data_IF_986257801426
#
_entry.id   IF_986257801426
#
_cell.length_a   1.000
_cell.length_b   1.000
_cell.length_c   1.000
_cell.angle_alpha   90.00
_cell.angle_beta   90.00
_cell.angle_gamma   90.00
#
_symmetry.space_group_name_H-M   'P 1'
#
loop_
_entity.id
_entity.type
_entity.pdbx_description
1 polymer ?
#
# COMPACT_ATOMS: atom_id res chain seq x y z
N UNK A 1 -30.49 18.47 -43.41
CA UNK A 1 -30.28 17.48 -43.10
C UNK A 1 -28.95 17.28 -42.13
N UNK A 2 -29.22 17.57 -40.86
CA UNK A 2 -28.13 17.96 -39.94
C UNK A 2 -28.24 16.64 -38.99
N UNK A 3 -26.78 16.40 -39.06
CA UNK A 3 -26.36 15.22 -38.49
C UNK A 3 -26.52 15.98 -37.09
N UNK A 4 -26.66 14.87 -35.52
CA UNK A 4 -26.72 15.31 -34.47
C UNK A 4 -25.40 15.09 -33.39
N UNK A 5 -24.41 16.20 -33.33
CA UNK A 5 -23.47 16.55 -33.03
C UNK A 5 -23.45 16.73 -31.65
N UNK A 6 -23.95 15.51 -31.10
CA UNK A 6 -23.87 15.52 -29.53
C UNK A 6 -23.48 14.37 -29.03
N UNK A 7 -21.73 14.95 -28.49
CA UNK A 7 -20.55 13.93 -28.01
C UNK A 7 -21.19 13.35 -26.57
N UNK A 8 -21.75 12.16 -26.63
CA UNK A 8 -21.72 11.18 -26.10
C UNK A 8 -20.11 10.78 -25.32
N UNK A 9 -19.09 12.00 -25.30
CA UNK A 9 -17.44 11.10 -25.36
C UNK A 9 -17.43 10.84 -23.67
N UNK A 10 -17.71 9.74 -23.30
CA UNK A 10 -16.41 8.77 -22.12
C UNK A 10 -17.38 9.37 -21.31
N UNK A 11 -18.31 9.38 -20.79
CA UNK A 11 -18.59 9.23 -19.24
C UNK A 11 -17.57 7.98 -18.67
N UNK A 12 -16.87 8.67 -17.70
CA UNK A 12 -16.27 7.40 -16.95
C UNK A 12 -16.19 7.70 -15.63
N UNK A 13 -17.29 7.09 -15.18
CA UNK A 13 -18.16 6.89 -13.60
C UNK A 13 -16.73 7.47 -12.77
N UNK A 14 -15.55 6.44 -12.55
CA UNK A 14 -14.72 7.07 -11.56
C UNK A 14 -13.89 8.25 -11.61
N UNK A 15 -13.70 9.04 -13.19
CA UNK A 15 -13.11 10.22 -13.10
C UNK A 15 -14.47 11.12 -13.25
N UNK A 16 -15.46 11.50 -12.84
CA UNK A 16 -16.42 12.24 -13.23
C UNK A 16 -16.78 12.75 -11.52
N UNK A 17 -16.14 13.83 -11.02
CA UNK A 17 -16.77 14.76 -9.88
C UNK A 17 -18.28 14.48 -9.22
N UNK A 18 -18.96 14.77 -10.67
CA UNK A 18 -20.78 14.62 -10.33
C UNK A 18 -20.93 13.33 -9.78
N UNK A 19 -20.41 12.51 -10.90
CA UNK A 19 -20.34 10.75 -9.80
C UNK A 19 -20.45 10.25 -8.47
N UNK A 20 -18.71 11.17 -8.30
CA UNK A 20 -18.12 11.18 -7.16
C UNK A 20 -19.30 11.23 -5.93
N UNK A 21 -19.76 12.44 -6.20
CA UNK A 21 -20.71 13.40 -5.05
C UNK A 21 -21.56 12.87 -5.02
N UNK A 22 -22.72 12.43 -6.17
CA UNK A 22 -24.03 11.96 -5.92
C UNK A 22 -23.73 10.52 -5.19
N UNK A 23 -22.76 9.36 -5.84
CA UNK A 23 -22.45 8.32 -4.81
C UNK A 23 -22.38 8.61 -3.16
N UNK A 24 -21.26 9.71 -2.85
CA UNK A 24 -21.36 10.18 -1.30
C UNK A 24 -22.29 10.61 -0.62
N UNK A 25 -23.21 11.56 -1.56
CA UNK A 25 -24.37 11.82 -0.89
C UNK A 25 -25.78 10.59 -0.31
N UNK A 26 -25.53 9.77 -2.04
CA UNK A 26 -26.44 8.35 -1.65
C UNK A 26 -26.07 7.74 -0.68
N UNK A 27 -24.79 7.45 -0.41
CA UNK A 27 -24.20 6.62 0.58
C UNK A 27 -24.32 6.94 2.06
N UNK A 28 -24.04 8.51 1.81
CA UNK A 28 -24.61 9.19 3.73
C UNK A 28 -26.20 8.97 4.07
N UNK A 29 -26.75 9.73 3.23
CA UNK A 29 -28.31 8.97 2.91
C UNK A 29 -29.07 7.64 3.47
N UNK A 30 -27.97 6.91 3.02
CA UNK A 30 -28.46 4.79 3.31
C UNK A 30 -27.99 5.02 4.68
N UNK A 31 -26.92 5.33 5.22
CA UNK A 31 -26.45 5.23 6.69
C UNK A 31 -26.97 5.90 7.41
N UNK A 32 -27.55 7.38 7.63
CA UNK A 32 -28.70 8.20 8.36
C UNK A 32 -29.26 7.37 8.23
N UNK A 33 -29.91 6.76 7.10
CA UNK A 33 -31.59 5.88 6.99
C UNK A 33 -31.45 4.73 8.30
N UNK A 34 -30.44 4.04 7.93
CA UNK A 34 -29.87 2.45 8.47
C UNK A 34 -29.79 2.66 9.56
N UNK A 35 -29.51 3.90 10.27
CA UNK A 35 -29.36 4.31 11.76
C UNK A 35 -30.63 4.74 12.51
N UNK A 36 -31.49 4.86 11.63
CA UNK A 36 -32.86 4.83 12.13
C UNK A 36 -33.60 4.06 12.17
N UNK A 37 -33.94 2.94 11.86
CA UNK A 37 -34.33 1.52 12.22
C UNK A 37 -33.90 0.95 13.10
N UNK A 38 -34.97 0.38 13.60
CA UNK A 38 -35.08 0.27 15.23
C UNK A 38 -34.61 -1.65 14.75
N UNK A 39 -33.76 -2.23 15.33
CA UNK A 39 -33.19 -3.36 15.25
C UNK A 39 -33.56 -4.51 16.68
N UNK A 40 -34.24 -5.46 16.48
CA UNK A 40 -34.46 -6.54 18.05
C UNK A 40 -33.17 -6.89 18.39
N UNK A 41 -33.22 -7.04 19.31
CA UNK A 41 -32.03 -7.39 20.65
C UNK A 41 -31.87 -8.74 20.11
N UNK A 42 -32.21 -9.64 19.35
CA UNK A 42 -31.45 -10.93 19.58
C UNK A 42 -30.85 -11.26 18.23
N UNK A 43 -30.58 -10.03 17.81
CA UNK A 43 -28.96 -9.79 16.72
C UNK A 43 -27.73 -9.89 17.30
N UNK A 44 -27.04 -10.85 17.21
CA UNK A 44 -25.81 -10.27 17.90
C UNK A 44 -25.23 -9.23 17.60
N UNK A 45 -24.99 -8.36 18.58
CA UNK A 45 -24.00 -7.05 18.29
C UNK A 45 -22.87 -7.11 17.25
N UNK A 46 -22.89 -6.20 16.27
CA UNK A 46 -21.90 -6.20 15.66
C UNK A 46 -20.47 -6.01 16.39
N UNK A 47 -19.34 -6.18 16.21
CA UNK A 47 -17.77 -5.79 16.94
C UNK A 47 -18.01 -4.28 16.56
N UNK A 48 -18.42 -3.08 15.61
CA UNK A 48 -18.89 -1.95 15.76
C UNK A 48 -19.76 -1.65 16.13
N UNK A 49 -20.58 -2.33 17.05
CA UNK A 49 -21.53 -1.85 18.08
C UNK A 49 -23.07 -2.24 17.51
N UNK A 50 -24.12 -2.04 18.48
CA UNK A 50 -25.45 -2.86 18.00
C UNK A 50 -26.31 -2.48 16.97
N UNK A 51 -26.13 -1.31 16.78
CA UNK A 51 -26.88 -0.43 15.33
C UNK A 51 -25.92 -0.54 13.85
N UNK A 52 -25.51 -1.27 13.98
CA UNK A 52 -23.85 -1.59 12.82
C UNK A 52 -24.12 -2.50 11.69
N UNK A 53 -25.16 -3.14 11.39
CA UNK A 53 -25.09 -4.42 10.83
C UNK A 53 -25.43 -3.82 9.40
N UNK A 54 -26.63 -3.21 9.43
CA UNK A 54 -27.18 -2.48 7.97
C UNK A 54 -26.45 -1.35 7.52
N UNK A 55 -25.41 -0.57 8.33
CA UNK A 55 -24.52 -0.31 8.12
C UNK A 55 -23.06 -0.22 7.55
N UNK A 56 -23.28 -1.72 8.03
CA UNK A 56 -21.85 -2.88 7.34
C UNK A 56 -22.39 -3.27 6.18
N UNK A 57 -23.81 -3.11 5.64
CA UNK A 57 -24.18 -4.09 4.43
C UNK A 57 -23.87 -3.00 3.05
N UNK A 58 -24.52 -1.85 4.49
CA UNK A 58 -24.05 -0.13 3.13
C UNK A 58 -22.76 -0.06 2.85
N UNK A 59 -21.93 -0.53 3.46
CA UNK A 59 -20.22 0.08 3.21
C UNK A 59 -20.06 -1.07 2.38
N UNK A 60 -20.28 -2.36 2.66
CA UNK A 60 -19.70 -3.23 1.98
C UNK A 60 -20.82 -3.46 -0.03
N UNK A 61 -21.84 -3.19 -0.04
CA UNK A 61 -22.65 -2.99 -1.17
C UNK A 61 -21.54 -1.46 -1.95
N UNK A 62 -21.04 -0.69 -1.35
CA UNK A 62 -20.43 0.60 -1.88
C UNK A 62 -18.80 0.24 -2.36
N UNK A 63 -18.60 -1.08 -1.39
CA UNK A 63 -16.82 -1.51 -1.45
C UNK A 63 -17.27 -2.18 -2.83
N UNK A 64 -18.19 -3.09 -2.66
CA UNK A 64 -17.82 -3.94 -4.26
C UNK A 64 -18.28 -2.99 -5.56
N UNK A 65 -18.92 -2.17 -5.47
CA UNK A 65 -19.11 -1.13 -6.94
C UNK A 65 -18.04 -0.30 -7.12
N UNK A 66 -17.26 -0.31 -5.92
CA UNK A 66 -16.06 0.90 -6.19
C UNK A 66 -15.34 0.80 -7.87
N UNK A 67 -15.60 -0.45 -8.03
CA UNK A 67 -14.37 -0.70 -9.62
C UNK A 67 -15.34 -1.11 -10.52
N UNK A 68 -16.60 -0.71 -10.52
CA UNK A 68 -17.02 -0.38 -11.63
C UNK A 68 -17.35 0.85 -12.50
N UNK A 69 -17.08 0.79 -13.80
CA UNK A 69 -16.55 1.89 -14.62
C UNK A 69 -17.55 1.83 -15.89
N UNK A 70 -18.54 0.65 -16.04
CA UNK A 70 -19.48 0.93 -16.69
C UNK A 70 -20.70 1.45 -16.44
N UNK A 71 -21.58 2.63 -17.71
CA UNK A 71 -21.86 3.68 -17.02
C UNK A 71 -24.03 2.53 -17.09
N UNK A 72 -23.72 1.54 -17.80
CA UNK A 72 -25.27 0.76 -17.68
C UNK A 72 -24.96 0.21 -15.93
N UNK A 73 -23.98 -0.55 -15.57
CA UNK A 73 -23.74 -1.42 -14.32
C UNK A 73 -24.03 -0.07 -13.39
N UNK A 74 -23.43 1.20 -13.45
CA UNK A 74 -23.50 2.31 -12.49
C UNK A 74 -24.99 2.86 -12.63
N UNK A 75 -25.89 2.75 -13.24
CA UNK A 75 -27.32 3.29 -13.29
C UNK A 75 -28.07 1.94 -12.47
N UNK A 76 -27.94 0.83 -12.95
CA UNK A 76 -28.46 -0.12 -12.17
C UNK A 76 -27.88 -0.16 -10.87
N UNK A 77 -26.57 0.01 -10.27
CA UNK A 77 -26.34 0.27 -9.07
C UNK A 77 -27.18 1.34 -7.87
N UNK A 78 -27.17 2.41 -9.08
CA UNK A 78 -28.04 3.49 -8.36
C UNK A 78 -29.60 3.10 -8.26
N UNK A 79 -29.93 2.79 -9.21
CA UNK A 79 -31.35 2.24 -9.36
C UNK A 79 -31.77 1.82 -8.02
N UNK A 80 -30.65 0.43 -7.87
CA UNK A 80 -30.98 -0.50 -6.55
C UNK A 80 -30.69 0.17 -5.01
N UNK A 81 -29.78 1.71 -4.75
CA UNK A 81 -29.60 2.35 -3.80
C UNK A 81 -30.66 3.16 -3.73
N UNK A 82 -31.51 4.12 -4.45
CA UNK A 82 -32.30 4.72 -4.94
C UNK A 82 -33.76 4.04 -4.18
N UNK A 83 -33.78 2.62 -4.34
CA UNK A 83 -34.97 1.41 -3.58
C UNK A 83 -34.68 0.97 -2.30
N UNK A 84 -33.21 0.68 -2.22
CA UNK A 84 -32.77 1.20 -0.61
C UNK A 84 -33.31 1.83 0.07
N UNK A 85 -32.67 3.19 -0.40
CA UNK A 85 -33.61 4.18 0.02
C UNK A 85 -35.26 4.49 0.99
N UNK A 86 -36.06 3.91 -0.21
CA UNK A 86 -37.51 3.91 0.09
C UNK A 86 -37.61 2.71 0.62
N UNK A 87 -37.00 1.56 0.91
CA UNK A 87 -37.53 0.27 1.98
C UNK A 87 -36.76 0.77 3.35
N UNK A 88 -35.41 1.34 3.18
CA UNK A 88 -35.05 1.63 4.76
C UNK A 88 -35.40 2.79 5.36
N UNK A 89 -36.47 3.84 4.60
CA UNK A 89 -37.42 4.95 5.05
C UNK A 89 -38.58 4.06 5.54
N UNK A 90 -39.30 2.87 4.85
CA UNK A 90 -40.34 2.30 4.89
C UNK A 90 -40.71 1.51 6.50
N UNK A 91 -38.93 0.76 6.44
CA UNK A 91 -38.62 -0.39 7.44
C UNK A 91 -37.86 0.77 9.00
N UNK A 92 -38.23 2.01 9.08
CA UNK A 92 -37.88 3.11 9.90
C UNK A 92 -39.52 2.59 11.10
N UNK A 93 -40.65 2.35 10.39
CA UNK A 93 -41.76 1.87 11.20
C UNK A 93 -41.34 0.63 11.85
N UNK A 94 -41.40 0.35 12.93
CA UNK A 94 -41.39 -1.45 13.22
C UNK A 94 -42.93 -1.83 12.59
N UNK A 95 -43.93 -1.31 12.79
CA UNK A 95 -45.72 -1.71 12.28
C UNK A 95 -45.03 -1.87 10.77
N UNK A 96 -44.30 -1.50 9.97
CA UNK A 96 -44.07 -1.82 8.58
C UNK A 96 -43.82 -3.26 7.99
N UNK A 97 -44.68 -3.77 7.25
CA UNK A 97 -43.87 -5.16 6.52
C UNK A 97 -42.72 -5.25 6.31
N UNK A 98 -42.36 -4.07 5.74
CA UNK A 98 -41.14 -3.88 5.48
C UNK A 98 -39.80 -3.95 6.40
N UNK A 99 -40.57 -3.38 7.65
CA UNK A 99 -39.39 -4.06 8.67
C UNK A 99 -38.83 -5.51 8.98
N UNK A 100 -40.29 -6.25 9.10
CA UNK A 100 -39.88 -7.45 9.21
C UNK A 100 -39.09 -8.18 7.92
N UNK A 101 -39.41 -7.83 6.90
CA UNK A 101 -38.05 -8.17 5.52
C UNK A 101 -36.94 -7.95 5.80
N UNK A 102 -36.57 -6.77 6.57
CA UNK A 102 -35.17 -6.24 6.43
C UNK A 102 -34.22 -6.99 7.57
N UNK A 103 -35.24 -7.26 8.61
CA UNK A 103 -34.93 -8.35 9.84
C UNK A 103 -34.73 -9.61 9.11
N UNK A 104 -35.20 -10.21 8.87
CA UNK A 104 -35.38 -11.50 7.97
C UNK A 104 -33.78 -11.66 6.84
N UNK A 105 -33.78 -11.03 6.22
CA UNK A 105 -32.80 -10.17 5.61
C UNK A 105 -30.94 -10.29 6.31
N UNK A 106 -31.63 -9.80 7.91
CA UNK A 106 -30.05 -9.75 8.36
C UNK A 106 -30.06 -10.93 8.83
N UNK A 107 -31.23 -11.64 9.92
CA UNK A 107 -30.72 -13.13 9.87
C UNK A 107 -30.08 -14.21 8.63
N UNK A 108 -30.62 -13.82 7.60
CA UNK A 108 -30.24 -15.10 6.34
C UNK A 108 -28.24 -14.76 6.64
N UNK A 109 -28.24 -13.31 6.44
CA UNK A 109 -26.74 -13.02 5.96
C UNK A 109 -25.96 -13.15 7.52
N UNK A 110 -26.73 -13.53 8.67
CA UNK A 110 -26.22 -14.01 9.77
C UNK A 110 -25.72 -15.25 10.13
N UNK A 111 -26.77 -16.16 9.40
CA UNK A 111 -26.43 -17.48 9.03
C UNK A 111 -25.35 -17.94 8.26
N UNK A 112 -25.18 -17.07 6.88
CA UNK A 112 -24.15 -17.19 5.76
C UNK A 112 -22.78 -16.88 6.23
N UNK A 113 -22.67 -16.28 7.22
CA UNK A 113 -21.81 -15.70 7.58
C UNK A 113 -20.74 -16.28 8.55
N UNK A 114 -22.08 -17.41 9.40
CA UNK A 114 -21.16 -18.56 10.56
C UNK A 114 -21.24 -19.72 9.73
N UNK A 115 -21.67 -20.25 8.76
CA UNK A 115 -21.41 -20.97 7.77
C UNK A 115 -19.94 -20.90 7.48
N UNK A 116 -19.52 -19.49 6.36
CA UNK A 116 -18.76 -19.38 6.21
C UNK A 116 -17.44 -19.01 7.09
N UNK A 117 -17.24 -18.78 8.50
CA UNK A 117 -16.65 -18.73 9.30
C UNK A 117 -16.26 -20.51 9.81
N UNK A 118 -17.21 -21.23 9.89
CA UNK A 118 -17.30 -22.70 10.14
C UNK A 118 -16.53 -23.63 9.01
N UNK A 119 -16.54 -22.68 7.51
CA UNK A 119 -16.30 -23.63 6.66
C UNK A 119 -14.34 -23.49 6.51
N UNK A 120 -14.22 -22.37 7.39
CA UNK A 120 -12.39 -22.02 7.29
C UNK A 120 -11.87 -22.64 8.75
N UNK A 121 -12.24 -23.09 9.07
CA UNK A 121 -11.69 -23.64 10.59
C UNK A 121 -10.69 -24.18 10.31
N UNK A 122 -9.29 -23.57 10.65
CA UNK A 122 -8.03 -24.30 10.70
C UNK A 122 -8.02 -25.21 11.92
N UNK A 123 -7.45 -25.98 12.31
CA UNK A 123 -7.21 -26.21 13.82
C UNK A 123 -6.18 -25.10 14.65
N UNK A 124 -6.83 -25.31 15.74
CA UNK A 124 -6.09 -24.46 16.41
C UNK A 124 -3.97 -24.53 16.07
N UNK A 125 -3.80 -26.32 15.84
CA UNK A 125 -2.79 -26.72 16.01
C UNK A 125 -2.07 -25.69 14.77
N UNK A 126 -3.10 -25.95 13.44
CA UNK A 126 -2.76 -25.59 11.79
C UNK A 126 -2.47 -24.14 12.16
N UNK A 127 -3.02 -23.73 12.78
CA UNK A 127 -3.11 -21.61 13.33
C UNK A 127 -1.74 -21.35 14.12
N UNK A 128 -1.41 -22.71 14.89
CA UNK A 128 0.01 -22.23 15.80
C UNK A 128 1.37 -22.25 15.22
N UNK A 129 0.82 -23.68 13.83
CA UNK A 129 2.03 -23.95 12.96
C UNK A 129 2.78 -22.76 11.95
N UNK A 130 1.27 -22.23 11.25
CA UNK A 130 1.63 -21.28 10.17
C UNK A 130 1.98 -19.65 10.85
N UNK A 131 1.84 -19.27 12.12
CA UNK A 131 1.98 -18.54 13.02
C UNK A 131 3.95 -18.79 13.33
N UNK A 132 4.30 -19.50 13.84
CA UNK A 132 5.65 -19.99 14.16
C UNK A 132 6.30 -19.94 12.88
N UNK A 133 5.92 -20.31 11.59
CA UNK A 133 6.17 -20.42 9.99
C UNK A 133 6.57 -18.93 10.25
N UNK A 134 5.48 -17.88 10.65
CA UNK A 134 5.59 -16.37 10.17
C UNK A 134 6.36 -15.24 10.93
N UNK A 135 7.19 -16.02 12.00
CA UNK A 135 8.09 -15.22 12.52
C UNK A 135 9.37 -14.38 11.63
N UNK A 136 8.87 -13.31 11.68
CA UNK A 136 9.87 -12.68 10.97
C UNK A 136 11.25 -12.87 11.22
N UNK A 137 12.08 -13.58 10.23
CA UNK A 137 13.31 -13.68 9.88
C UNK A 137 14.10 -12.22 10.10
N UNK A 138 15.76 -12.06 10.72
CA UNK A 138 16.37 -11.06 10.97
C UNK A 138 16.25 -10.50 9.48
N UNK A 139 16.64 -9.48 9.01
CA UNK A 139 16.36 -8.71 7.48
C UNK A 139 18.01 -8.70 7.83
N UNK A 140 18.40 -8.76 6.54
CA UNK A 140 19.79 -9.10 6.04
C UNK A 140 20.39 -7.55 6.33
N UNK A 141 19.71 -6.06 5.85
CA UNK A 141 20.36 -4.80 6.44
C UNK A 141 19.31 -4.36 7.51
N UNK A 142 20.10 -4.27 8.23
CA UNK A 142 19.68 -3.20 9.35
C UNK A 142 19.74 -1.39 9.35
N UNK A 143 18.98 -0.47 9.27
CA UNK A 143 18.92 1.22 9.38
C UNK A 143 19.50 1.06 10.18
N UNK A 144 20.65 1.86 10.64
CA UNK A 144 21.52 2.37 11.28
C UNK A 144 21.60 3.96 11.10
N UNK A 145 21.69 4.53 12.69
CA UNK A 145 21.26 6.39 12.43
C UNK A 145 22.76 6.56 11.96
N UNK A 146 22.99 7.81 11.11
CA UNK A 146 24.90 8.24 11.04
C UNK A 146 25.09 8.62 12.04
N UNK A 147 26.65 8.60 12.10
CA UNK A 147 27.50 9.48 13.07
C UNK A 147 27.26 10.64 13.27
N UNK A 148 26.97 10.48 14.58
CA UNK A 148 26.89 12.42 15.01
C UNK A 148 27.85 13.60 14.30
N UNK A 149 27.93 14.70 14.36
CA UNK A 149 26.96 15.27 14.72
C UNK A 149 25.98 15.58 13.45
N UNK A 150 24.48 14.97 13.02
CA UNK A 150 23.87 15.56 12.33
C UNK A 150 24.03 17.37 12.86
N UNK A 151 23.79 18.17 11.49
CA UNK A 151 23.42 19.71 11.73
C UNK A 151 22.24 19.75 12.34
N UNK A 152 22.00 20.01 13.58
CA UNK A 152 20.69 20.42 14.92
C UNK A 152 19.29 20.32 13.91
N UNK A 153 19.85 21.26 13.13
CA UNK A 153 18.55 21.74 11.96
C UNK A 153 18.11 20.24 10.84
N UNK A 154 18.85 19.10 10.83
CA UNK A 154 18.52 18.47 10.00
C UNK A 154 18.07 16.98 10.98
N UNK A 155 18.28 16.89 12.42
CA UNK A 155 17.80 15.66 13.03
C UNK A 155 16.55 15.84 13.20
N UNK A 156 15.55 16.61 12.63
CA UNK A 156 13.78 16.14 12.72
C UNK A 156 13.47 16.60 11.57
N UNK A 157 14.36 16.74 10.17
CA UNK A 157 14.06 16.79 8.94
C UNK A 157 13.35 15.47 8.28
N UNK A 158 12.81 15.79 7.51
CA UNK A 158 11.93 14.54 6.31
C UNK A 158 14.02 14.12 5.82
N UNK A 159 14.06 12.96 5.77
CA UNK A 159 15.19 12.22 4.56
C UNK A 159 15.09 13.21 2.86
N UNK A 160 13.89 13.45 2.47
CA UNK A 160 13.51 14.48 1.52
C UNK A 160 14.78 15.71 1.29
N UNK A 161 13.84 16.23 2.10
CA UNK A 161 14.50 17.97 2.64
C UNK A 161 16.02 17.61 3.40
N UNK A 162 16.32 16.78 4.03
CA UNK A 162 17.85 16.96 4.48
C UNK A 162 18.04 16.12 3.19
N UNK A 163 18.06 15.56 2.27
CA UNK A 163 18.56 15.40 0.90
C UNK A 163 18.76 16.93 -0.01
N UNK A 164 17.50 17.45 0.10
CA UNK A 164 17.76 18.65 -0.64
C UNK A 164 19.05 19.59 -0.08
N UNK A 165 19.02 19.59 1.27
CA UNK A 165 19.81 20.75 1.89
C UNK A 165 21.27 20.22 2.24
N UNK A 166 21.34 18.68 2.77
CA UNK A 166 23.01 18.67 2.15
C UNK A 166 23.55 18.32 1.38
N UNK A 167 22.93 17.93 0.20
CA UNK A 167 23.11 17.32 -1.11
C UNK A 167 22.62 15.68 -1.52
N UNK A 168 23.36 14.56 -2.18
CA UNK A 168 23.01 13.53 -2.46
C UNK A 168 24.08 12.78 -1.76
N UNK A 169 25.56 13.01 -1.57
CA UNK A 169 26.80 12.65 -1.01
C UNK A 169 26.93 12.85 0.64
N UNK A 170 25.59 13.50 1.20
CA UNK A 170 25.81 13.75 2.63
C UNK A 170 24.51 13.03 3.25
N UNK A 171 23.61 12.65 2.55
CA UNK A 171 22.47 11.55 2.74
C UNK A 171 23.00 10.44 3.75
N UNK A 172 23.83 10.00 3.66
CA UNK A 172 24.87 8.59 4.31
C UNK A 172 24.94 9.60 5.71
N UNK A 173 25.12 10.47 5.89
CA UNK A 173 24.94 11.16 7.84
C UNK A 173 23.88 10.94 8.18
N UNK A 174 22.69 11.35 7.58
CA UNK A 174 21.17 11.00 8.63
C UNK A 174 21.11 9.23 8.73
N UNK A 175 21.21 8.06 7.88
CA UNK A 175 21.45 6.77 8.22
C UNK A 175 22.14 6.63 7.20
N UNK A 176 22.56 5.09 7.74
CA UNK A 176 23.06 3.88 6.18
C UNK A 176 22.16 2.82 6.87
N UNK A 177 22.84 1.99 6.00
CA UNK A 177 22.29 0.66 6.04
C UNK A 177 23.78 -0.66 6.27
N UNK A 178 23.67 -1.16 7.53
CA UNK A 178 24.36 -2.21 7.81
C UNK A 178 24.12 -3.18 8.10
N UNK A 179 25.07 -4.78 7.33
CA UNK A 179 24.86 -6.03 7.86
C UNK A 179 24.21 -6.37 9.04
N UNK A 180 23.06 -7.16 9.16
CA UNK A 180 22.38 -7.51 10.46
C UNK A 180 23.15 -8.66 11.09
N UNK A 181 23.97 -9.40 10.17
CA UNK A 181 24.29 -10.57 11.19
C UNK A 181 25.88 -10.96 10.78
N UNK A 182 26.87 -11.51 10.96
CA UNK A 182 28.55 -11.44 10.32
C UNK A 182 28.30 -12.41 9.60
N UNK A 183 29.02 -12.47 8.23
CA UNK A 183 29.77 -13.50 7.14
C UNK A 183 29.45 -15.10 7.41
N UNK A 184 28.70 -15.66 6.85
CA UNK A 184 28.51 -17.01 7.57
C UNK A 184 29.65 -17.96 7.71
N UNK A 185 30.47 -18.17 8.73
CA UNK A 185 31.90 -19.22 8.98
C UNK A 185 32.10 -20.46 7.51
N UNK A 186 32.96 -20.49 7.37
CA UNK A 186 33.30 -21.93 6.58
C UNK A 186 33.29 -22.97 6.98
N UNK A 187 33.21 -23.26 7.74
CA UNK A 187 32.42 -24.55 8.50
C UNK A 187 30.78 -24.65 8.35
N UNK A 188 29.90 -23.71 9.07
CA UNK A 188 28.62 -23.80 8.46
C UNK A 188 28.44 -23.47 7.02
N UNK A 189 29.27 -23.58 5.78
CA UNK A 189 28.71 -23.48 4.27
C UNK A 189 28.27 -24.71 4.24
N UNK A 190 26.65 -24.84 3.83
CA UNK A 190 26.32 -25.86 3.31
C UNK A 190 26.33 -26.42 1.99
N UNK A 191 26.24 -27.47 1.48
CA UNK A 191 26.43 -28.26 0.51
C UNK A 191 28.09 -28.40 0.13
N UNK A 192 28.03 -27.69 -1.20
CA UNK A 192 29.95 -28.48 -1.72
C UNK A 192 31.12 -27.36 -0.50
N UNK A 193 30.52 -26.71 0.53
CA UNK A 193 31.39 -26.45 1.75
C UNK A 193 32.62 -25.11 0.77
N UNK A 194 31.89 -24.45 -0.25
CA UNK A 194 32.15 -23.35 -1.20
C UNK A 194 31.79 -22.05 -0.93
N UNK A 195 32.03 -21.30 -0.44
CA UNK A 195 31.58 -19.64 -0.55
C UNK A 195 31.20 -19.38 -2.16
N UNK A 196 29.96 -19.04 -2.04
CA UNK A 196 29.65 -18.69 -3.62
C UNK A 196 29.30 -16.81 -2.96
N UNK A 197 30.27 -15.84 -4.19
CA UNK A 197 29.45 -14.65 -4.04
C UNK A 197 28.44 -14.00 -4.73
N UNK A 198 27.89 -13.36 -3.90
CA UNK A 198 26.15 -13.44 -4.78
C UNK A 198 26.44 -12.29 -5.96
N UNK A 199 25.28 -12.00 -6.77
CA UNK A 199 25.61 -10.61 -7.61
C UNK A 199 24.77 -9.61 -6.81
N UNK A 200 24.72 -8.33 -7.27
CA UNK A 200 24.01 -7.36 -7.54
C UNK A 200 22.68 -7.52 -8.58
N UNK A 201 21.59 -7.46 -8.26
CA UNK A 201 20.42 -7.43 -9.24
C UNK A 201 19.49 -6.17 -9.03
N UNK A 202 18.92 -5.65 -9.90
CA UNK A 202 18.40 -4.61 -9.82
C UNK A 202 16.80 -4.77 -10.97
N UNK A 203 15.80 -4.21 -10.03
CA UNK A 203 14.57 -4.67 -11.07
C UNK A 203 14.23 -3.31 -12.03
N UNK A 204 13.28 -3.68 -12.47
CA UNK A 204 13.21 -2.11 -13.48
C UNK A 204 12.25 -0.86 -12.94
N UNK A 205 12.87 -0.49 -11.10
CA UNK A 205 12.20 0.14 -10.59
C UNK A 205 13.41 0.51 -9.56
N UNK A 206 14.63 0.03 -9.82
CA UNK A 206 15.53 0.35 -8.98
C UNK A 206 15.65 -0.43 -7.73
N UNK A 207 14.94 -1.11 -7.31
CA UNK A 207 15.00 -2.03 -6.13
C UNK A 207 15.97 -3.12 -6.09
N UNK A 208 16.94 -2.70 -5.32
CA UNK A 208 18.21 -3.76 -5.61
C UNK A 208 18.34 -4.66 -4.86
N UNK A 209 18.79 -6.06 -5.12
CA UNK A 209 18.51 -7.18 -4.50
C UNK A 209 19.82 -8.07 -4.30
N UNK A 210 19.91 -8.84 -3.66
CA UNK A 210 21.35 -10.22 -4.06
C UNK A 210 20.54 -11.18 -4.81
N UNK A 211 21.50 -11.73 -5.54
CA UNK A 211 21.31 -13.12 -6.07
C UNK A 211 22.67 -13.98 -6.12
N UNK A 212 22.16 -15.35 -5.86
CA UNK A 212 23.14 -16.30 -5.63
C UNK A 212 22.73 -16.82 -6.97
N UNK A 213 21.65 -17.29 -7.18
CA UNK A 213 21.81 -18.13 -8.81
C UNK A 213 20.79 -17.83 -9.99
N UNK A 214 21.41 -18.53 -11.27
CA UNK A 214 20.19 -18.38 -12.30
C UNK A 214 19.47 -20.04 -12.61
N UNK A 215 18.34 -20.28 -12.72
CA UNK A 215 17.37 -18.66 -12.37
C UNK A 215 16.86 -18.83 -10.96
N UNK A 216 16.45 -17.65 -10.81
CA UNK A 216 16.13 -16.84 -9.78
C UNK A 216 15.07 -17.95 -8.67
N UNK A 217 15.24 -18.03 -7.27
CA UNK A 217 14.59 -18.36 -6.60
C UNK A 217 12.65 -18.47 -7.09
N UNK A 218 11.93 -19.03 -6.67
CA UNK A 218 10.24 -18.66 -7.61
C UNK A 218 9.94 -18.24 -6.31
N UNK A 219 10.14 -18.04 -5.05
CA UNK A 219 9.76 -17.01 -3.65
C UNK A 219 10.14 -16.01 -3.99
N UNK A 220 11.30 -15.54 -4.70
CA UNK A 220 11.82 -14.55 -4.47
C UNK A 220 11.13 -13.51 -5.75
N UNK A 221 10.32 -14.43 -6.82
CA UNK A 221 9.73 -13.53 -8.25
C UNK A 221 8.74 -12.79 -7.61
N UNK A 222 7.36 -13.50 -6.73
CA UNK A 222 6.88 -12.37 -6.13
C UNK A 222 6.84 -11.49 -5.28
N UNK A 223 8.08 -11.65 -4.38
CA UNK A 223 8.02 -10.59 -3.89
C UNK A 223 8.89 -9.41 -4.29
N UNK A 224 9.92 -9.71 -5.42
CA UNK A 224 9.84 -8.78 -6.41
C UNK A 224 9.04 -7.92 -7.32
N UNK A 225 8.27 -8.62 -7.38
CA UNK A 225 6.92 -8.35 -8.44
C UNK A 225 6.18 -7.37 -7.54
N UNK A 226 5.52 -7.51 -6.24
CA UNK A 226 4.87 -6.40 -4.83
C UNK A 226 5.54 -5.52 -5.05
N UNK A 227 7.16 -5.88 -4.79
CA UNK A 227 7.59 -4.10 -4.62
C UNK A 227 7.58 -3.37 -5.46
N UNK A 228 7.68 -3.83 -6.76
CA UNK A 228 7.94 -3.37 -8.11
C UNK A 228 6.82 -2.42 -8.43
N UNK A 229 5.68 -3.29 -7.93
CA UNK A 229 4.01 -3.38 -8.19
C UNK A 229 3.80 -1.90 -7.55
N UNK A 230 4.14 -2.10 -5.99
CA UNK A 230 3.70 -1.14 -4.93
C UNK A 230 4.23 0.43 -5.27
N UNK A 231 5.97 0.15 -5.70
CA UNK A 231 6.37 1.48 -6.54
C UNK A 231 6.05 2.01 -7.86
N UNK A 232 5.99 1.44 -8.45
CA UNK A 232 4.82 1.51 -10.01
C UNK A 232 3.38 2.17 -9.62
N UNK A 233 2.85 1.99 -8.84
CA UNK A 233 1.71 2.65 -8.29
C UNK A 233 1.40 3.68 -7.35
N UNK A 234 2.74 4.19 -6.85
CA UNK A 234 3.24 4.84 -6.49
C UNK A 234 3.56 6.22 -7.32
N UNK A 235 4.09 5.86 -8.41
CA UNK A 235 4.79 6.69 -9.72
C UNK A 235 3.31 7.09 -10.09
N UNK A 236 2.58 6.00 -10.70
CA UNK A 236 1.25 6.06 -11.54
C UNK A 236 0.20 6.98 -10.85
N UNK A 237 0.25 7.23 -9.42
CA UNK A 237 -0.83 7.58 -8.09
C UNK A 237 -0.08 9.12 -8.68
N UNK A 238 1.18 9.52 -8.57
CA UNK A 238 1.53 10.85 -9.09
C UNK A 238 1.40 11.49 -9.92
N UNK A 239 1.86 10.77 -11.36
CA UNK A 239 1.55 11.12 -12.34
C UNK A 239 -0.17 11.89 -12.77
N UNK A 240 -1.05 10.75 -12.08
CA UNK A 240 -2.39 10.74 -11.90
C UNK A 240 -3.18 11.98 -11.26
N UNK A 241 -2.40 12.37 -10.07
CA UNK A 241 -2.88 13.52 -9.54
C UNK A 241 -2.31 15.10 -9.99
N UNK A 242 -1.21 14.91 -10.79
CA UNK A 242 -0.41 15.59 -11.44
C UNK A 242 -0.98 16.36 -12.80
N UNK A 243 -1.56 15.16 -13.79
CA UNK A 243 -1.95 15.63 -14.67
C UNK A 243 -3.36 15.67 -14.86
N UNK A 244 -4.09 14.69 -14.50
CA UNK A 244 -5.49 14.10 -14.21
C UNK A 244 -6.56 14.96 -13.06
N UNK A 245 -5.88 14.94 -12.19
CA UNK A 245 -6.96 15.73 -10.90
C UNK A 245 -6.40 16.89 -11.14
N UNK A 246 -5.39 17.51 -11.07
CA UNK A 246 -4.93 18.76 -11.19
C UNK A 246 -6.52 19.43 -11.98
N UNK A 247 -6.24 19.37 -13.27
CA UNK A 247 -7.61 19.61 -14.41
C UNK A 247 -9.26 19.41 -13.86
N UNK A 248 -9.43 18.31 -13.00
CA UNK A 248 -10.57 18.30 -12.14
C UNK A 248 -10.73 19.07 -11.48
N UNK A 249 -9.69 19.51 -10.67
CA UNK A 249 -9.54 19.92 -9.07
C UNK A 249 -9.41 21.50 -9.79
N UNK A 250 -9.21 21.83 -10.84
CA UNK A 250 -9.13 23.47 -11.51
C UNK A 250 -11.07 23.37 -11.34
N UNK A 251 -11.74 22.37 -12.48
CA UNK A 251 -12.85 22.96 -12.62
C UNK A 251 -14.00 22.91 -11.30
N UNK A 252 -13.53 21.70 -10.29
CA UNK A 252 -14.28 22.25 -8.79
C UNK A 252 -13.71 23.34 -8.65
N UNK A 253 -12.89 23.80 -8.05
CA UNK A 253 -12.38 25.01 -7.15
C UNK A 253 -13.19 26.10 -8.51
N UNK A 254 -13.41 26.99 -9.68
CA UNK A 254 -13.81 26.89 -10.67
C UNK A 254 -15.42 27.26 -10.01
N UNK A 255 -16.10 26.25 -10.33
CA UNK A 255 -17.47 25.64 -10.16
C UNK A 255 -17.96 26.00 -8.49
N UNK A 256 -16.60 25.63 -7.65
CA UNK A 256 -17.36 26.40 -5.84
C UNK A 256 -16.95 28.26 -5.95
N UNK A 257 -16.45 28.81 -6.89
CA UNK A 257 -16.27 30.03 -7.00
C UNK A 257 -17.53 30.75 -7.97
N UNK A 258 -18.10 30.02 -8.87
CA UNK A 258 -19.02 30.44 -9.69
C UNK A 258 -20.61 30.31 -8.60
N UNK A 259 -20.64 29.34 -7.85
CA UNK A 259 -21.57 29.10 -6.99
C UNK A 259 -22.06 30.04 -5.92
N UNK A 260 -20.10 30.10 -5.24
CA UNK A 260 -20.44 31.21 -4.56
C UNK A 260 -20.27 32.59 -4.56
N UNK A 261 -19.69 32.82 -5.42
CA UNK A 261 -19.96 34.35 -6.18
C UNK A 261 -20.54 35.17 -7.28
N UNK A 262 -21.06 33.98 -7.86
CA UNK A 262 -21.31 34.01 -9.13
C UNK A 262 -23.05 34.07 -9.69
N UNK A 263 -23.68 34.51 -10.65
CA UNK A 263 -24.81 34.93 -11.00
C UNK A 263 -26.35 34.05 -10.55
N UNK A 264 -25.91 32.70 -10.27
CA UNK A 264 -26.35 31.92 -9.67
C UNK A 264 -26.96 32.08 -7.81
N UNK A 265 -26.71 32.95 -7.00
CA UNK A 265 -27.00 32.92 -6.15
C UNK A 265 -28.55 33.46 -5.84
N UNK A 266 -29.29 32.64 -4.82
CA UNK A 266 -31.10 32.89 -4.45
C UNK A 266 -31.00 34.18 -4.17
N UNK A 267 -32.16 34.79 -5.21
CA UNK A 267 -32.54 36.23 -4.97
C UNK A 267 -33.12 36.30 -2.98
N UNK A 268 -32.78 37.65 -2.62
CA UNK A 268 -33.13 37.89 -1.20
C UNK A 268 -34.10 37.15 -0.96
N UNK A 269 -34.04 36.29 0.32
CA UNK A 269 -35.50 35.91 1.20
C UNK A 269 -34.97 34.30 0.97
N UNK A 270 -34.36 33.41 0.34
CA UNK A 270 -34.73 32.29 0.35
C UNK A 270 -32.93 31.83 1.42
N UNK A 271 -32.87 31.11 2.46
CA UNK A 271 -31.95 30.75 2.91
C UNK A 271 -30.62 30.86 2.21
N UNK A 272 -29.55 31.70 2.74
CA UNK A 272 -28.52 32.29 2.25
C UNK A 272 -27.76 30.73 2.16
N UNK A 273 -27.34 30.10 0.66
CA UNK A 273 -26.66 29.23 0.59
C UNK A 273 -25.06 29.35 0.92
N UNK A 274 -24.50 29.09 1.82
CA UNK A 274 -23.04 29.50 2.13
C UNK A 274 -22.28 29.84 1.27
N UNK A 275 -21.81 31.20 1.79
CA UNK A 275 -21.04 31.90 0.59
C UNK A 275 -20.12 30.84 0.20
N UNK A 276 -19.47 30.10 -1.59
CA UNK A 276 -18.48 29.60 -1.66
C UNK A 276 -17.11 29.43 -1.04
N UNK A 277 -16.54 28.58 -1.48
CA UNK A 277 -15.13 28.33 -0.77
C UNK A 277 -15.62 27.28 0.53
N UNK A 278 -15.37 26.00 0.34
CA UNK A 278 -15.71 25.06 1.20
C UNK A 278 -15.79 25.43 2.30
N UNK A 279 -17.11 24.95 2.99
CA UNK A 279 -17.52 25.70 4.31
C UNK A 279 -17.85 23.79 5.07
N UNK A 280 -17.03 23.38 5.87
CA UNK A 280 -17.26 22.45 6.75
C UNK A 280 -17.23 23.29 8.21
N UNK A 281 -18.85 22.87 8.87
CA UNK A 281 -19.29 23.17 9.95
C UNK A 281 -18.75 22.01 11.05
N UNK A 282 -17.79 22.13 12.00
CA UNK A 282 -17.63 21.62 13.09
C UNK A 282 -18.67 21.51 14.07
N UNK A 283 -19.31 20.43 15.18
CA UNK A 283 -20.66 20.82 16.28
C UNK A 283 -20.82 21.77 16.81
N UNK A 284 -19.85 22.65 17.09
CA UNK A 284 -19.76 23.91 17.28
C UNK A 284 -20.17 25.49 16.57
N UNK A 285 -20.63 24.86 15.29
CA UNK A 285 -21.14 26.35 14.79
C UNK A 285 -20.21 27.14 14.40
N UNK A 286 -18.47 26.64 14.49
CA UNK A 286 -17.65 27.85 14.11
C UNK A 286 -17.44 27.49 12.49
N UNK A 287 -17.33 28.65 11.84
CA UNK A 287 -16.64 28.45 10.65
C UNK A 287 -15.32 28.46 10.25
N UNK A 288 -14.98 27.21 9.85
CA UNK A 288 -13.61 26.52 9.27
C UNK A 288 -13.09 26.53 7.90
N UNK A 289 -12.32 27.97 7.16
CA UNK A 289 -12.14 27.02 6.03
C UNK A 289 -11.46 26.14 5.87
N UNK A 290 -12.55 25.41 4.68
CA UNK A 290 -12.29 24.02 3.86
C UNK A 290 -11.22 24.39 2.67
N UNK A 291 -9.87 23.85 2.77
CA UNK A 291 -8.74 23.99 1.44
C UNK A 291 -9.90 23.65 0.28
N UNK A 292 -9.90 24.53 -0.54
CA UNK A 292 -9.84 24.18 -2.23
C UNK A 292 -9.49 22.52 -2.96
N UNK A 293 -10.37 22.33 -3.56
CA UNK A 293 -10.20 21.08 -4.35
C UNK A 293 -8.78 20.94 -4.53
N UNK A 294 -8.29 21.80 -5.64
CA UNK A 294 -7.02 22.11 -6.26
C UNK A 294 -5.90 22.10 -5.08
N UNK A 295 -6.37 23.00 -3.82
CA UNK A 295 -5.28 22.99 -2.60
C UNK A 295 -4.86 21.82 -2.23
N UNK A 296 -6.12 20.47 -1.79
CA UNK A 296 -5.73 19.18 -1.25
C UNK A 296 -4.91 18.57 -2.41
N UNK A 297 -5.69 18.19 -3.69
CA UNK A 297 -5.18 17.78 -4.69
C UNK A 297 -3.29 18.23 -4.98
N UNK A 298 -3.39 19.54 -4.51
CA UNK A 298 -1.66 19.42 -4.62
C UNK A 298 -1.00 19.25 -3.38
N UNK A 299 -1.68 19.41 -2.01
CA UNK A 299 -0.81 18.55 -1.04
C UNK A 299 -0.52 16.91 -1.44
N UNK A 300 -1.43 16.08 -1.71
CA UNK A 300 -1.33 15.20 -1.98
C UNK A 300 -0.47 14.70 -2.95
N UNK A 301 -0.28 15.09 -3.93
CA UNK A 301 0.79 14.95 -4.76
C UNK A 301 2.23 15.42 -4.17
N UNK A 302 2.47 16.77 -3.46
CA UNK A 302 3.66 16.44 -2.64
C UNK A 302 3.94 15.50 -1.37
N UNK A 303 2.90 14.64 -0.78
CA UNK A 303 2.95 13.61 -0.23
C UNK A 303 3.28 12.64 -1.38
N UNK A 304 3.20 12.13 -2.13
CA UNK A 304 2.90 10.88 -3.06
C UNK A 304 4.76 11.38 -3.62
N UNK A 305 4.98 12.42 -3.99
CA UNK A 305 6.07 12.93 -4.71
C UNK A 305 7.21 12.74 -3.91
N UNK A 306 7.36 13.46 -2.23
CA UNK A 306 7.58 13.13 -1.43
C UNK A 306 8.67 11.58 -1.05
N UNK A 307 7.37 10.81 -1.00
CA UNK A 307 7.05 9.47 -1.00
C UNK A 307 8.29 8.52 -1.66
N UNK A 308 7.77 9.04 -2.92
CA UNK A 308 8.79 8.34 -4.00
C UNK A 308 9.85 8.53 -3.86
N UNK A 309 10.38 9.75 -3.55
CA UNK A 309 12.08 10.34 -3.08
C UNK A 309 12.68 9.29 -2.05
N UNK A 310 11.84 9.59 -1.00
CA UNK A 310 12.15 8.58 -0.15
C UNK A 310 12.45 7.24 -0.10
N UNK A 311 11.71 6.61 -1.17
CA UNK A 311 11.46 5.00 -1.29
C UNK A 311 13.06 5.12 -2.87
N UNK A 312 13.12 5.93 -3.09
CA UNK A 312 14.51 6.48 -4.22
C UNK A 312 16.04 6.25 -3.40
N UNK A 313 15.62 7.34 -2.28
CA UNK A 313 17.48 7.42 -1.71
C UNK A 313 17.38 6.09 -0.53
N UNK A 314 16.31 5.28 0.07
CA UNK A 314 16.20 3.90 0.72
C UNK A 314 16.74 3.51 -0.20
N UNK A 315 16.29 2.67 -1.81
CA UNK A 315 16.85 1.60 -2.49
C UNK A 315 18.43 2.07 -2.47
N UNK A 316 19.42 3.40 -3.12
CA UNK A 316 20.47 3.92 -3.13
C UNK A 316 21.28 3.64 -1.81
N UNK A 317 20.99 3.51 -0.90
CA UNK A 317 21.93 3.18 0.29
C UNK A 317 21.67 1.92 0.78
N UNK A 318 20.76 1.14 0.70
CA UNK A 318 20.69 -0.09 0.41
C UNK A 318 21.69 -0.48 -0.56
N UNK A 319 21.70 0.02 -1.66
CA UNK A 319 22.42 -0.94 -2.93
C UNK A 319 23.73 -0.26 -2.55
N UNK A 320 24.19 1.00 -1.91
CA UNK A 320 25.72 0.53 -1.49
C UNK A 320 26.42 -0.24 0.22
N UNK A 321 24.85 -0.32 0.84
CA UNK A 321 25.27 -1.89 1.49
C UNK A 321 25.96 -3.04 1.02
N UNK A 322 24.79 -3.48 0.02
CA UNK A 322 24.71 -4.65 -0.27
C UNK A 322 26.00 -4.95 -1.08
N UNK A 323 26.60 -3.34 -1.79
CA UNK A 323 27.97 -3.85 -2.97
C UNK A 323 28.82 -4.04 -1.52
N UNK A 324 28.89 -3.35 -0.33
CA UNK A 324 30.10 -3.61 0.94
C UNK A 324 29.92 -5.52 1.26
N UNK A 325 28.67 -5.59 1.15
CA UNK A 325 28.55 -7.28 1.46
C UNK A 325 28.87 -8.17 0.44
N UNK A 326 28.99 -7.44 -0.80
CA UNK A 326 29.34 -8.47 -2.20
C UNK A 326 30.84 -8.53 -1.82
N UNK A 327 31.34 -7.60 -1.47
CA UNK A 327 33.18 -7.08 -1.43
C UNK A 327 33.53 -7.37 -0.53
N UNK A 328 32.91 -8.07 0.88
CA UNK A 328 33.47 -8.52 1.87
C UNK A 328 33.11 -10.34 1.60
N UNK A 329 32.36 -11.31 0.77
CA UNK A 329 31.78 -12.17 0.67
C UNK A 329 33.02 -12.30 -0.84
N UNK A 330 33.46 -11.44 -1.32
CA UNK A 330 34.99 -11.75 -2.40
C UNK A 330 36.20 -11.89 -1.66
N UNK A 331 36.25 -11.04 -0.65
CA UNK A 331 37.99 -11.45 0.07
C UNK A 331 37.51 -12.51 0.62
N UNK A 332 36.54 -13.06 1.48
CA UNK A 332 36.64 -14.07 2.36
C UNK A 332 36.90 -15.15 1.31
N UNK A 333 36.13 -15.40 0.30
CA UNK A 333 36.34 -16.50 -0.76
C UNK A 333 37.50 -16.28 -1.42
N UNK A 334 38.25 -15.12 -1.88
CA UNK A 334 39.65 -15.70 -1.85
C UNK A 334 40.57 -15.95 -0.92
N UNK A 335 40.44 -15.64 0.50
CA UNK A 335 41.40 -16.03 1.09
C UNK A 335 41.26 -17.66 1.38
N UNK A 336 39.47 -17.81 1.19
CA UNK A 336 39.36 -19.27 1.65
C UNK A 336 40.08 -20.35 0.52
N UNK A 337 39.90 -19.73 -1.11
CA UNK A 337 40.38 -20.29 -2.26
C UNK A 337 42.22 -20.51 -2.14
N UNK A 338 42.84 -18.99 -1.73
CA UNK A 338 44.41 -19.60 -1.50
C UNK A 338 44.73 -20.84 -0.40
N UNK A 339 43.71 -20.51 0.80
CA UNK A 339 44.17 -21.67 1.91
C UNK A 339 43.85 -23.16 1.44
N UNK A 340 42.79 -23.23 0.75
CA UNK A 340 42.77 -24.70 -0.39
C UNK A 340 43.73 -24.99 -1.33
N UNK A 341 44.28 -23.78 -2.14
CA UNK A 341 45.31 -24.22 -2.62
C UNK A 341 46.99 -24.16 -1.89
N UNK A 342 47.05 -24.11 -1.04
CA UNK A 342 48.37 -24.17 0.01
C UNK A 342 47.73 -25.80 0.71
N UNK A 343 46.74 -26.01 1.23
CA UNK A 343 46.37 -27.62 1.77
C UNK A 343 46.54 -28.41 0.24
N UNK A 344 45.82 -28.05 -0.22
CA UNK A 344 46.03 -29.02 -2.06
C UNK A 344 47.69 -29.13 -2.15
N UNK A 345 48.39 -28.02 -2.01
CA UNK A 345 50.22 -28.38 -2.46
C UNK A 345 50.55 -28.65 -1.05
N UNK A 346 50.31 -28.73 -0.06
CA UNK A 346 50.89 -29.89 1.26
C UNK A 346 50.80 -31.26 1.26
N UNK A 347 48.96 -31.43 0.85
CA UNK A 347 48.82 -32.75 0.20
C UNK A 347 49.26 -33.74 -0.64
N UNK A 348 49.42 -32.89 -1.70
CA UNK A 348 50.76 -32.94 -2.94
C UNK A 348 51.94 -33.39 -2.83
N UNK A 349 52.52 -32.86 -1.27
CA UNK A 349 53.75 -32.99 -1.16
C UNK A 349 54.48 -34.01 -0.38
N UNK A 350 53.15 -34.08 0.80
CA UNK A 350 53.30 -35.53 1.24
C UNK A 350 52.86 -36.88 0.89
N UNK A 351 52.11 -36.73 -0.14
CA UNK A 351 52.02 -37.81 -1.11
C UNK A 351 53.53 -38.16 -1.92
N UNK A 352 53.93 -37.27 -2.31
CA UNK A 352 55.17 -37.58 -3.20
C UNK A 352 56.35 -37.86 -2.27
N UNK A 353 56.41 -37.47 -1.05
CA UNK A 353 57.30 -37.72 -0.18
C UNK A 353 57.30 -39.21 0.09
N UNK A 354 55.37 -39.17 0.73
CA UNK A 354 55.81 -40.68 0.64
C UNK A 354 55.72 -41.89 -0.05
N UNK A 355 55.46 -41.71 -1.49
CA UNK A 355 55.73 -42.83 -3.24
C UNK A 355 56.97 -42.87 -3.17
N UNK A 356 58.52 -41.20 -2.68
CA UNK A 356 59.55 -41.48 -2.98
C UNK A 356 59.84 -42.55 -2.18
N UNK A 357 59.76 -42.59 -0.36
CA UNK A 357 60.18 -43.49 0.51
C UNK A 357 60.13 -44.78 0.64
N UNK A 358 58.87 -44.73 -0.17
CA UNK A 358 58.38 -46.34 -0.86
C UNK A 358 58.75 -46.86 -2.08
N UNK A 359 60.03 -45.93 -2.61
CA UNK A 359 60.48 -46.32 -4.01
C UNK A 359 61.97 -47.50 -4.16
N UNK A 360 61.62 -48.55 -4.45
CA UNK A 360 63.14 -49.22 -4.05
C UNK A 360 64.09 -49.10 -4.38
N UNK A 361 65.58 -48.84 -3.72
CA UNK A 361 66.80 -48.77 -4.01
C UNK A 361 67.16 -49.12 -5.38
N UNK A 362 67.66 -48.07 -6.77
CA UNK A 362 68.35 -48.21 -7.30
C UNK A 362 69.51 -49.60 -7.70
N UNK A 363 69.16 -50.38 -7.89
CA UNK A 363 70.72 -51.47 -7.80
C UNK A 363 71.55 -50.91 -9.07
#
# INVERSE_FOLDING_TARGET
MAKPTGTWANYIPARDSRHRHACLTLYRHLLVLASRVPLPNNLPPHPSGPRAPLAHQVRKAFTRNREITSSRLVAAAFRNGYKGLAVLKEAADASNPRHAEVVDFLRSRLVEANRSRNAHDFTPEERRRIKENSKPKRPILVRVQGPPPLPESAKDMDPVEAATLLGRDRITAIYHYERASPPVPKEKLGGSGRRRVPKIAICNFFAPFIRYKKPQPRILSPIIRRRSDRYHKMVGEALYYEHEMQRAAELEDEWDRMVGDGPLKPEKGESEWPKGGGLGYKDSGQRVHVQSFGKTNMEIRAYITRMTYRTRIDFTLRSQALIKIIAEETELAEKEKKERKEERRRIYLERKTLKEASAPPRS
#
